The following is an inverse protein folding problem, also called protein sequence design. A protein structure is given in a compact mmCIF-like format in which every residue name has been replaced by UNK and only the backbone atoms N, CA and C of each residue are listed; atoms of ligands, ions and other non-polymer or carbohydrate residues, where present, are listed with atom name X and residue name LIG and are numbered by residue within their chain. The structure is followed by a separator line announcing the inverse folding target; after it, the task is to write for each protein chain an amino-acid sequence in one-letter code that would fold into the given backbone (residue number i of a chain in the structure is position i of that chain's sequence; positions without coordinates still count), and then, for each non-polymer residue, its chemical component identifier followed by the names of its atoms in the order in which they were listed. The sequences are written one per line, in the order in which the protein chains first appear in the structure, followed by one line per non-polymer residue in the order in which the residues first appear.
data_IF_297699017423
#
_entry.id   IF_297699017423
#
_cell.length_a   1.000
_cell.length_b   1.000
_cell.length_c   1.000
_cell.angle_alpha   90.00
_cell.angle_beta   90.00
_cell.angle_gamma   90.00
#
_symmetry.space_group_name_H-M   'P 1'
#
loop_
_entity.id
_entity.type
_entity.pdbx_description
1 polymer ?
#
# COMPACT_ATOMS: atom_id res chain seq x y z
N UNK A 1 -8.86 4.84 -40.80
CA UNK A 1 -8.09 5.11 -39.23
C UNK A 1 -6.60 5.02 -39.49
N UNK A 2 -6.25 5.92 -38.86
CA UNK A 2 -4.85 6.30 -38.54
C UNK A 2 -3.82 4.54 -37.99
N UNK A 3 -2.80 4.42 -38.75
CA UNK A 3 -2.13 3.83 -37.91
C UNK A 3 -2.06 3.80 -36.63
N UNK A 4 -1.72 4.57 -36.12
CA UNK A 4 -1.41 4.61 -34.49
C UNK A 4 -2.53 4.94 -33.92
N UNK A 5 -3.25 4.80 -33.75
CA UNK A 5 -4.74 4.45 -33.36
C UNK A 5 -5.37 3.37 -33.18
N UNK A 6 -4.98 2.21 -34.68
CA UNK A 6 -4.98 0.92 -34.58
C UNK A 6 -4.27 0.54 -33.76
N UNK A 7 -3.11 0.79 -33.35
CA UNK A 7 -1.89 0.09 -32.94
C UNK A 7 -2.11 0.49 -31.14
N UNK A 8 -2.56 1.71 -30.93
CA UNK A 8 -3.11 2.05 -29.37
C UNK A 8 -4.37 1.04 -28.82
N UNK A 9 -5.29 0.59 -29.90
CA UNK A 9 -6.51 -0.05 -28.97
C UNK A 9 -5.70 -1.00 -29.51
N UNK A 10 -5.10 -1.95 -29.78
CA UNK A 10 -4.03 -3.31 -29.73
C UNK A 10 -3.45 -3.53 -28.48
N UNK A 11 -2.59 -2.22 -28.36
CA UNK A 11 -1.99 -1.61 -27.11
C UNK A 11 -2.58 -2.21 -25.54
N UNK A 12 -4.12 -1.62 -25.88
CA UNK A 12 -5.29 -1.18 -24.54
C UNK A 12 -5.87 -2.41 -24.56
N UNK A 13 -5.78 -3.37 -25.56
CA UNK A 13 -6.90 -4.64 -25.28
C UNK A 13 -6.19 -5.32 -24.79
N UNK A 14 -4.71 -5.50 -25.25
CA UNK A 14 -3.89 -6.64 -24.57
C UNK A 14 -3.79 -6.30 -23.12
N UNK A 15 -3.20 -5.14 -22.92
CA UNK A 15 -3.26 -4.86 -21.34
C UNK A 15 -4.69 -5.22 -20.57
N UNK A 16 -5.66 -4.94 -21.00
CA UNK A 16 -7.38 -5.14 -20.35
C UNK A 16 -7.14 -6.67 -20.20
N UNK A 17 -6.55 -7.74 -21.18
CA UNK A 17 -6.45 -8.87 -21.04
C UNK A 17 -5.97 -9.58 -20.00
N UNK A 18 -4.27 -8.81 -20.27
CA UNK A 18 -3.49 -9.36 -18.67
C UNK A 18 -4.05 -8.95 -17.66
N UNK A 19 -4.46 -7.64 -17.95
CA UNK A 19 -5.08 -7.36 -16.18
C UNK A 19 -6.37 -8.00 -15.59
N UNK A 20 -7.06 -8.32 -16.50
CA UNK A 20 -8.28 -9.72 -16.39
C UNK A 20 -8.10 -10.98 -16.00
N UNK A 21 -6.64 -11.28 -16.43
CA UNK A 21 -6.39 -12.77 -16.55
C UNK A 21 -6.48 -13.14 -15.03
N UNK A 22 -6.69 -14.68 -14.56
CA UNK A 22 -6.76 -14.84 -13.62
C UNK A 22 -5.71 -14.98 -12.87
N UNK A 23 -4.54 -15.23 -13.69
CA UNK A 23 -3.38 -15.26 -12.69
C UNK A 23 -3.00 -14.13 -12.05
N UNK A 24 -3.73 -12.86 -12.44
CA UNK A 24 -3.44 -11.00 -12.44
C UNK A 24 -4.54 -10.59 -11.37
N UNK A 25 -5.46 -11.70 -11.34
CA UNK A 25 -6.34 -11.15 -10.77
C UNK A 25 -6.12 -11.45 -8.73
N UNK A 26 -5.82 -12.85 -9.07
CA UNK A 26 -5.11 -13.62 -7.85
C UNK A 26 -3.91 -12.84 -7.32
N UNK A 27 -2.83 -13.04 -8.10
CA UNK A 27 -2.13 -12.07 -7.79
C UNK A 27 -2.26 -10.51 -6.64
N UNK A 28 -2.80 -9.79 -7.42
CA UNK A 28 -3.36 -8.61 -7.00
C UNK A 28 -4.07 -8.65 -5.44
N UNK A 29 -4.69 -9.82 -5.40
CA UNK A 29 -5.87 -10.10 -4.32
C UNK A 29 -5.36 -11.03 -3.22
N UNK A 30 -3.95 -10.98 -3.29
CA UNK A 30 -2.81 -11.94 -2.69
C UNK A 30 -2.41 -10.43 -2.13
N UNK A 31 -1.65 -10.08 -2.76
CA UNK A 31 -1.07 -8.35 -2.09
C UNK A 31 -1.67 -7.82 -1.28
N UNK A 32 -3.12 -7.71 -1.98
CA UNK A 32 -4.02 -6.48 -1.29
C UNK A 32 -4.00 -7.29 0.08
N UNK A 33 -4.35 -8.39 0.35
CA UNK A 33 -4.39 -9.42 1.60
C UNK A 33 -3.06 -9.05 2.69
N UNK A 34 -1.64 -9.37 1.67
CA UNK A 34 -0.66 -9.04 2.62
C UNK A 34 -0.04 -7.52 3.12
N UNK A 35 -0.73 -6.71 2.23
CA UNK A 35 -0.52 -5.49 2.57
C UNK A 35 -1.90 -4.81 3.85
N UNK A 36 -2.97 -5.16 3.75
CA UNK A 36 -3.63 -4.92 4.54
C UNK A 36 -3.40 -6.08 6.12
N UNK A 37 -2.91 -6.84 5.78
CA UNK A 37 -2.68 -7.94 7.17
C UNK A 37 -1.34 -7.24 8.07
N UNK A 38 -0.15 -6.35 7.02
CA UNK A 38 0.95 -5.36 7.40
C UNK A 38 0.56 -4.05 7.82
N UNK A 39 -0.39 -4.12 7.59
CA UNK A 39 -1.11 -2.60 8.02
C UNK A 39 -1.75 -2.85 9.55
N UNK A 40 -2.91 -3.90 9.55
CA UNK A 40 -3.15 -4.26 10.69
C UNK A 40 -2.28 -4.39 12.11
N UNK A 41 -0.79 -4.51 11.75
CA UNK A 41 0.01 -5.38 12.45
C UNK A 41 0.80 -4.02 13.29
N UNK A 42 1.11 -3.09 12.12
CA UNK A 42 1.84 -1.44 12.00
C UNK A 42 0.66 -1.40 13.23
N UNK A 43 -0.79 -0.76 12.93
CA UNK A 43 -2.46 -0.30 13.63
C UNK A 43 -1.96 -0.92 14.97
N UNK A 44 -2.22 -2.01 15.10
CA UNK A 44 -2.20 -2.76 16.48
C UNK A 44 -0.79 -2.53 16.99
N UNK A 45 0.35 -2.48 16.70
CA UNK A 45 1.54 -2.05 17.74
C UNK A 45 1.47 -0.17 17.35
N UNK A 46 0.55 0.25 17.31
CA UNK A 46 0.92 1.95 17.33
C UNK A 46 1.25 2.34 18.40
N UNK A 47 1.97 3.28 18.48
CA UNK A 47 2.35 3.80 19.54
C UNK A 47 2.44 5.47 19.29
N UNK A 48 1.95 6.05 19.96
CA UNK A 48 2.19 8.04 19.96
C UNK A 48 3.48 8.41 19.79
N UNK A 49 3.81 7.96 20.52
CA UNK A 49 5.96 7.93 21.07
C UNK A 49 6.66 7.71 20.29
N UNK A 50 6.54 6.99 19.40
CA UNK A 50 7.34 6.52 18.27
C UNK A 50 7.58 7.75 17.56
N UNK A 51 9.10 7.36 17.30
CA UNK A 51 9.42 8.48 15.80
C UNK A 51 8.62 7.93 14.64
N UNK A 52 8.45 9.18 14.19
CA UNK A 52 7.44 9.52 13.00
C UNK A 52 7.31 10.77 12.33
N UNK A 53 6.73 11.16 11.29
CA UNK A 53 7.04 12.74 10.48
C UNK A 53 6.41 13.67 11.33
N UNK A 54 5.12 13.51 12.18
CA UNK A 54 4.86 13.96 12.93
C UNK A 54 5.12 14.27 14.57
N UNK A 55 5.71 12.95 15.20
CA UNK A 55 6.24 12.55 16.20
C UNK A 55 7.65 12.77 15.87
N UNK A 56 8.21 13.56 16.79
CA UNK A 56 9.71 13.88 17.13
C UNK A 56 10.42 13.21 18.56
N UNK A 57 11.09 12.17 17.97
CA UNK A 57 11.19 11.09 19.11
C UNK A 57 13.01 10.27 19.29
N UNK A 58 13.23 10.19 20.49
CA UNK A 58 14.55 9.96 20.81
C UNK A 58 14.75 8.76 20.43
N UNK A 59 13.39 7.90 21.24
CA UNK A 59 13.47 6.26 21.33
C UNK A 59 13.66 5.63 20.37
N UNK A 60 14.13 4.71 20.51
CA UNK A 60 13.76 3.64 19.39
C UNK A 60 12.39 3.08 18.96
N UNK A 61 12.14 3.02 17.74
CA UNK A 61 10.55 2.51 17.41
C UNK A 61 10.21 1.10 17.52
N UNK A 62 9.03 1.41 18.56
CA UNK A 62 8.67 -0.18 19.23
C UNK A 62 7.39 -0.60 18.39
N UNK A 63 6.89 0.11 17.00
CA UNK A 63 6.16 -0.55 16.31
C UNK A 63 6.65 -2.22 16.31
N UNK A 64 5.92 -3.38 15.22
CA UNK A 64 6.42 -4.40 14.82
C UNK A 64 7.07 -4.27 13.56
N UNK A 65 6.61 -3.42 12.98
CA UNK A 65 6.80 -3.33 11.62
C UNK A 65 8.26 -2.19 11.51
N UNK A 66 8.51 -1.57 12.81
CA UNK A 66 9.92 -0.66 13.13
C UNK A 66 9.44 0.53 12.40
N UNK A 67 10.45 1.61 12.34
CA UNK A 67 9.87 2.79 11.95
C UNK A 67 8.81 3.14 11.10
N UNK A 68 9.20 2.40 9.88
CA UNK A 68 8.43 2.50 8.68
C UNK A 68 6.39 2.01 8.87
N UNK A 69 6.87 1.03 9.80
CA UNK A 69 5.40 0.98 10.26
C UNK A 69 4.59 1.44 11.07
N UNK A 70 5.95 2.19 12.63
CA UNK A 70 5.66 3.87 12.78
C UNK A 70 4.91 4.73 12.58
N UNK A 71 5.86 5.07 11.40
CA UNK A 71 5.22 6.28 10.25
C UNK A 71 3.80 5.95 10.24
N UNK A 72 3.79 4.96 9.00
CA UNK A 72 2.65 4.76 8.40
C UNK A 72 1.41 4.29 9.27
N UNK A 73 1.42 3.90 10.56
CA UNK A 73 0.74 3.70 11.34
C UNK A 73 -0.02 4.84 11.92
N UNK A 74 1.20 6.20 12.13
CA UNK A 74 0.64 7.52 12.63
C UNK A 74 -0.16 7.86 11.35
N UNK A 75 0.33 7.94 10.18
CA UNK A 75 -0.28 8.96 8.92
C UNK A 75 -1.96 8.57 9.05
N UNK A 76 -1.93 7.04 9.50
CA UNK A 76 -3.65 6.38 9.60
C UNK A 76 -4.22 7.41 10.63
N UNK A 77 -3.76 7.04 11.41
CA UNK A 77 -4.15 7.54 13.07
C UNK A 77 -4.73 9.05 13.02
N UNK A 78 -3.81 10.12 12.20
CA UNK A 78 -3.66 11.27 12.08
C UNK A 78 -4.85 11.36 10.76
N UNK A 79 -5.38 10.58 9.72
CA UNK A 79 -6.42 10.68 8.97
C UNK A 79 -7.75 10.03 9.45
N UNK A 80 -7.43 10.03 10.93
CA UNK A 80 -9.11 9.21 11.74
C UNK A 80 -9.06 10.51 12.89
N UNK A 81 -8.04 11.40 12.88
CA UNK A 81 -8.40 12.55 13.64
C UNK A 81 -7.24 12.11 15.23
N UNK A 82 -6.77 11.53 15.50
CA UNK A 82 -5.99 11.08 16.74
C UNK A 82 -4.48 11.39 16.44
#
# INVERSE_FOLDING_TARGET
MSAALALGQRVWSTARIVWAAPFAVRFRGVLQAMLAALLLVALISWNPADPSWNAASAQAPTNWLGGAGATFADLIMQSLGL
#
